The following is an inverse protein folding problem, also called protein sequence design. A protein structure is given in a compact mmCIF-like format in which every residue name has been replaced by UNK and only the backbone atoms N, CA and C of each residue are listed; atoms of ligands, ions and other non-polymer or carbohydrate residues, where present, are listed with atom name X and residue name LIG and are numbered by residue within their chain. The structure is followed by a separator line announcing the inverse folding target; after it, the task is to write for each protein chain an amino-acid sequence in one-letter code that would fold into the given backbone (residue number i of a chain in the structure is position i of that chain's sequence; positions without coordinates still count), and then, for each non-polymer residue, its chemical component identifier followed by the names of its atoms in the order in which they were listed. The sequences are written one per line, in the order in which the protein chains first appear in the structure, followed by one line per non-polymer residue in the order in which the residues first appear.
data_IF_363998031116
#
_entry.id   IF_363998031116
#
_cell.length_a   1.000
_cell.length_b   1.000
_cell.length_c   1.000
_cell.angle_alpha   90.00
_cell.angle_beta   90.00
_cell.angle_gamma   90.00
#
_symmetry.space_group_name_H-M   'P 1'
#
loop_
_entity.id
_entity.type
_entity.pdbx_description
1 polymer ?
#
# COMPACT_ATOMS: atom_id res chain seq x y z
N UNK A 1 23.61 -3.37 16.44
CA UNK A 1 22.03 -2.72 16.96
C UNK A 1 22.13 -1.41 15.90
N UNK A 2 21.26 -1.88 14.90
CA UNK A 2 21.41 -0.85 13.80
C UNK A 2 20.97 0.39 13.89
N UNK A 3 21.83 1.53 12.94
CA UNK A 3 21.48 2.43 13.73
C UNK A 3 20.34 3.47 13.39
N UNK A 4 19.28 2.83 12.54
CA UNK A 4 17.82 2.86 12.48
C UNK A 4 17.14 2.50 13.20
N UNK A 5 17.67 1.06 13.84
CA UNK A 5 16.89 0.62 14.88
C UNK A 5 16.66 1.48 16.06
N UNK A 6 18.18 1.90 16.56
CA UNK A 6 18.24 2.90 17.51
C UNK A 6 17.41 4.18 17.73
N UNK A 7 17.42 4.57 16.85
CA UNK A 7 16.55 6.02 16.72
C UNK A 7 14.95 5.87 16.24
N UNK A 8 14.67 4.57 15.87
CA UNK A 8 13.10 4.01 15.90
C UNK A 8 12.67 4.06 17.36
N UNK A 9 13.56 3.15 18.29
CA UNK A 9 13.17 3.00 19.76
C UNK A 9 13.15 4.48 20.45
N UNK A 10 14.19 5.26 20.21
CA UNK A 10 14.05 6.94 20.78
C UNK A 10 12.45 7.56 20.60
N UNK A 11 12.59 7.43 18.90
CA UNK A 11 11.33 8.13 18.77
C UNK A 11 9.64 7.47 19.11
N UNK A 12 9.82 6.26 19.52
CA UNK A 12 9.17 5.20 20.36
C UNK A 12 8.46 5.57 21.60
N UNK A 13 9.53 6.36 22.48
CA UNK A 13 9.99 6.83 23.58
C UNK A 13 8.81 7.85 23.86
N UNK A 14 8.56 9.02 22.66
CA UNK A 14 8.26 9.87 22.55
C UNK A 14 6.25 9.75 22.39
N UNK A 15 5.50 9.27 23.27
CA UNK A 15 4.10 9.69 23.27
C UNK A 15 3.26 10.38 22.10
N UNK A 16 3.89 11.39 21.06
CA UNK A 16 3.14 12.11 20.24
C UNK A 16 3.83 11.45 18.81
N UNK A 17 4.95 11.43 18.97
CA UNK A 17 5.64 10.07 18.15
C UNK A 17 5.47 8.95 17.72
N UNK A 18 4.69 8.24 18.69
CA UNK A 18 4.55 6.76 18.53
C UNK A 18 3.02 6.85 18.09
N UNK A 19 2.27 7.46 18.64
CA UNK A 19 0.84 7.55 17.90
C UNK A 19 0.98 7.89 16.02
N UNK A 20 2.06 8.80 15.65
CA UNK A 20 2.00 8.80 14.01
C UNK A 20 2.43 7.96 13.49
N UNK A 21 3.69 6.95 14.21
CA UNK A 21 4.11 5.90 14.14
C UNK A 21 3.48 4.47 13.93
N UNK A 22 2.38 4.41 14.64
CA UNK A 22 1.16 3.61 14.89
C UNK A 22 0.30 3.71 13.43
N UNK A 23 0.13 5.28 13.09
CA UNK A 23 -0.69 5.58 11.93
C UNK A 23 -0.34 5.06 10.99
N UNK A 24 1.41 5.55 10.36
CA UNK A 24 1.92 5.44 9.54
C UNK A 24 2.08 3.44 9.22
N UNK A 25 2.28 2.66 10.27
CA UNK A 25 2.76 1.68 10.02
C UNK A 25 1.40 0.74 9.59
N UNK A 26 0.20 1.68 10.23
CA UNK A 26 -1.40 1.16 10.03
C UNK A 26 -1.25 1.00 8.54
N UNK A 27 -1.29 2.05 7.46
CA UNK A 27 -1.57 2.43 6.20
C UNK A 27 -0.29 1.56 5.98
N UNK A 28 0.58 1.48 6.12
CA UNK A 28 1.63 0.61 5.08
C UNK A 28 0.84 -0.84 5.16
N UNK A 29 0.56 -0.99 6.34
CA UNK A 29 -0.11 -2.51 6.37
C UNK A 29 -1.42 -2.41 5.62
N UNK A 30 -2.25 -1.68 5.71
CA UNK A 30 -3.23 -1.60 4.63
C UNK A 30 -3.16 -1.74 3.30
N UNK A 31 -2.05 -0.49 2.80
CA UNK A 31 -1.71 -0.71 1.93
C UNK A 31 -1.43 -2.23 1.13
N UNK A 32 -0.48 -3.09 2.06
CA UNK A 32 -0.11 -3.96 1.90
C UNK A 32 -0.95 -5.32 1.93
N UNK A 33 -2.65 -5.07 2.38
CA UNK A 33 -3.39 -5.86 2.14
C UNK A 33 -4.18 -5.78 0.92
N UNK A 34 -3.96 -4.50 0.59
CA UNK A 34 -4.69 -3.96 -0.88
C UNK A 34 -4.12 -4.33 -2.42
N UNK A 35 -2.83 -4.51 -1.82
CA UNK A 35 -1.67 -5.34 -2.89
C UNK A 35 -2.28 -6.60 -3.49
N UNK A 36 -2.16 -7.15 -2.32
CA UNK A 36 -2.39 -8.74 -2.33
C UNK A 36 -4.01 -8.50 -3.29
N UNK A 37 -4.57 -8.31 -2.72
CA UNK A 37 -6.50 -8.02 -3.32
C UNK A 37 -6.06 -7.77 -5.09
N UNK A 38 -5.11 -6.56 -5.30
CA UNK A 38 -4.96 -6.54 -6.53
C UNK A 38 -4.19 -7.90 -7.81
N UNK A 39 -3.63 -7.93 -6.79
CA UNK A 39 -2.63 -9.84 -6.91
C UNK A 39 -3.27 -10.37 -7.50
N UNK A 40 -4.78 -11.02 -6.81
CA UNK A 40 -5.61 -11.41 -6.99
C UNK A 40 -6.46 -11.37 -7.56
N UNK A 41 -7.13 -10.16 -8.00
CA UNK A 41 -7.92 -9.58 -9.02
C UNK A 41 -6.93 -9.62 -10.58
N UNK A 42 -6.01 -9.16 -10.14
CA UNK A 42 -4.93 -9.64 -11.89
C UNK A 42 -5.17 -10.87 -12.30
N UNK A 43 -4.66 -12.02 -11.35
CA UNK A 43 -4.56 -13.32 -11.43
C UNK A 43 -6.14 -13.84 -11.99
N UNK A 44 -6.65 -13.66 -11.14
CA UNK A 44 -8.11 -13.82 -11.43
C UNK A 44 -9.07 -13.61 -12.88
N UNK A 45 -8.79 -12.44 -12.82
CA UNK A 45 -9.07 -11.55 -14.26
C UNK A 45 -8.23 -12.32 -16.03
N UNK A 46 -6.71 -13.16 -15.63
CA UNK A 46 -6.12 -13.60 -16.47
C UNK A 46 -6.51 -15.45 -16.55
N UNK A 47 -7.17 -15.87 -15.37
CA UNK A 47 -7.58 -17.05 -15.22
C UNK A 47 -9.49 -17.22 -15.99
N UNK A 48 -9.63 -16.38 -15.73
CA UNK A 48 -10.96 -16.27 -16.03
C UNK A 48 -11.09 -15.95 -17.33
N UNK A 49 -10.21 -15.10 -18.41
CA UNK A 49 -10.25 -15.03 -19.70
C UNK A 49 -10.12 -16.42 -19.89
N UNK A 50 -8.95 -16.99 -20.01
CA UNK A 50 -8.55 -18.38 -20.75
C UNK A 50 -9.72 -19.57 -19.89
N UNK A 51 -10.16 -19.98 -18.78
CA UNK A 51 -10.88 -20.46 -18.93
C UNK A 51 -12.48 -20.21 -18.62
N UNK A 52 -12.84 -18.94 -19.39
CA UNK A 52 -14.30 -18.45 -19.05
C UNK A 52 -14.62 -17.95 -17.88
N UNK A 53 -14.38 -19.04 -16.66
CA UNK A 53 -14.90 -18.12 -15.03
C UNK A 53 -14.13 -18.50 -14.58
N UNK A 54 -13.42 -17.61 -13.41
CA UNK A 54 -12.48 -18.45 -12.15
C UNK A 54 -13.18 -18.05 -10.84
N UNK A 55 -13.27 -18.66 -10.14
CA UNK A 55 -14.44 -18.59 -8.49
C UNK A 55 -15.12 -18.26 -8.70
N UNK A 56 -15.92 -18.79 -9.79
CA UNK A 56 -17.37 -18.89 -10.13
C UNK A 56 -17.97 -16.83 -10.74
N UNK A 57 -16.42 -16.60 -10.77
CA UNK A 57 -16.78 -15.20 -11.30
C UNK A 57 -16.32 -15.03 -12.87
N UNK A 58 -17.03 -14.23 -13.57
CA UNK A 58 -16.22 -13.94 -14.63
C UNK A 58 -15.42 -12.81 -15.14
N UNK A 59 -15.01 -12.52 -16.48
CA UNK A 59 -14.05 -11.69 -16.74
C UNK A 59 -14.58 -10.70 -16.11
N UNK A 60 -15.77 -10.03 -17.07
CA UNK A 60 -16.27 -9.00 -16.45
C UNK A 60 -16.45 -8.30 -15.13
N UNK A 61 -16.81 -9.59 -14.22
CA UNK A 61 -17.25 -8.85 -13.18
C UNK A 61 -15.87 -9.03 -12.27
N UNK A 62 -14.60 -9.70 -12.52
CA UNK A 62 -13.29 -9.29 -12.27
C UNK A 62 -12.67 -7.94 -12.84
N UNK A 63 -13.31 -7.25 -13.82
CA UNK A 63 -12.84 -5.88 -14.62
C UNK A 63 -13.52 -4.85 -13.88
N UNK A 64 -14.80 -5.17 -13.37
CA UNK A 64 -15.77 -4.19 -12.22
C UNK A 64 -15.16 -4.03 -10.93
N UNK A 65 -14.81 -5.30 -10.28
CA UNK A 65 -13.75 -5.16 -9.29
C UNK A 65 -12.20 -4.69 -9.48
N UNK A 66 -11.73 -4.72 -10.38
CA UNK A 66 -10.33 -4.10 -10.88
C UNK A 66 -10.51 -2.80 -10.12
N UNK A 67 -11.70 -2.15 -10.99
CA UNK A 67 -12.08 -0.51 -11.44
C UNK A 67 -12.96 -0.16 -9.95
N UNK A 68 -13.47 -0.64 -9.19
CA UNK A 68 -13.58 -0.64 -7.86
C UNK A 68 -12.04 -0.36 -6.83
N UNK A 69 -11.56 -1.83 -6.76
CA UNK A 69 -10.44 -1.85 -6.32
C UNK A 69 -9.31 -0.20 -6.47
N UNK A 70 -9.18 -0.23 -7.86
CA UNK A 70 -8.12 0.69 -8.38
C UNK A 70 -8.54 2.35 -7.54
N UNK A 71 -9.51 2.23 -8.02
CA UNK A 71 -10.29 4.10 -6.94
C UNK A 71 -9.56 4.13 -5.74
N UNK A 72 -10.02 2.90 -4.54
CA UNK A 72 -9.77 2.76 -3.73
C UNK A 72 -8.13 2.68 -3.22
N UNK A 73 -7.62 1.96 -4.27
CA UNK A 73 -5.84 2.12 -4.03
C UNK A 73 -5.56 3.28 -4.17
N UNK A 74 -5.87 4.30 -5.10
CA UNK A 74 -5.25 5.60 -5.88
C UNK A 74 -5.74 6.50 -4.40
N UNK A 75 -7.04 6.68 -4.08
CA UNK A 75 -6.86 7.33 -2.83
C UNK A 75 -6.03 7.56 -1.86
N UNK A 76 -5.56 5.63 -1.04
CA UNK A 76 -5.03 5.28 -0.18
C UNK A 76 -3.39 5.60 -0.52
N UNK A 77 -2.83 5.61 -1.62
CA UNK A 77 -1.89 5.48 -2.25
C UNK A 77 -1.23 7.30 -2.36
N UNK A 78 -2.34 7.63 -2.64
CA UNK A 78 -2.31 9.14 -2.43
C UNK A 78 -1.86 10.03 -0.98
N UNK A 79 -2.97 9.51 0.31
CA UNK A 79 -2.71 9.67 1.73
C UNK A 79 -1.63 8.97 1.96
N UNK A 80 -1.46 7.59 1.87
CA UNK A 80 0.64 7.42 2.14
C UNK A 80 0.97 8.24 1.78
N UNK A 81 1.47 9.01 0.39
CA UNK A 81 2.31 9.67 -0.34
C UNK A 81 2.58 11.06 0.80
N UNK A 82 1.01 12.02 1.23
CA UNK A 82 1.18 12.97 1.75
C UNK A 82 1.50 13.04 2.98
N UNK A 83 1.37 11.53 3.49
CA UNK A 83 1.86 11.29 5.23
C UNK A 83 3.63 10.90 5.45
N UNK A 84 4.01 10.92 3.81
CA UNK A 84 5.49 10.46 3.99
C UNK A 84 6.39 11.56 2.78
N UNK A 85 5.32 12.26 2.72
CA UNK A 85 6.18 13.70 1.96
C UNK A 85 7.44 13.86 1.98
N UNK A 86 7.46 14.22 3.46
CA UNK A 86 8.60 15.38 4.09
C UNK A 86 9.88 14.23 3.82
N UNK A 87 9.59 12.72 4.68
CA UNK A 87 10.64 12.04 4.24
C UNK A 87 11.22 11.55 2.39
N UNK A 88 9.99 11.33 1.48
CA UNK A 88 10.23 10.79 -0.08
C UNK A 88 11.10 12.47 -0.20
N UNK A 89 10.48 13.83 0.18
CA UNK A 89 11.68 14.64 -0.88
C UNK A 89 12.67 14.78 -0.40
N UNK A 90 13.45 13.90 1.21
CA UNK A 90 14.54 13.71 1.81
C UNK A 90 15.29 12.97 0.54
N UNK A 91 14.64 11.63 0.46
CA UNK A 91 15.25 10.80 -0.33
C UNK A 91 15.68 11.13 -2.12
N UNK A 92 14.38 12.07 -2.10
CA UNK A 92 14.46 12.26 -3.39
C UNK A 92 15.94 13.16 -3.78
N UNK A 93 16.21 14.25 -2.72
CA UNK A 93 17.00 14.75 -2.62
C UNK A 93 18.48 14.60 -2.72
N UNK A 94 18.58 13.00 -2.35
CA UNK A 94 19.84 12.09 -2.07
C UNK A 94 19.93 11.30 -3.44
N UNK A 95 18.62 10.93 -4.20
CA UNK A 95 18.68 10.56 -5.67
C UNK A 95 19.09 11.59 -6.72
N UNK A 96 18.75 12.48 -6.87
CA UNK A 96 18.89 13.78 -7.11
C UNK A 96 20.13 14.87 -7.53
N UNK A 97 21.36 14.29 -6.47
CA UNK A 97 22.51 15.53 -5.80
C UNK A 97 23.69 14.55 -5.86
#
# INVERSE_FOLDING_TARGET
MDPMEKIFDEMAKNPKMKKKLKIKAAFSLLLLVLFFGVIFITVGTILATKNGSFLGLTKLQFMELRSKYGIMMMVLITIHLMMNWKIFTKELKILFS
#
